data_IF_822975183494
#
_entry.id   IF_822975183494
#
_cell.length_a   1.000
_cell.length_b   1.000
_cell.length_c   1.000
_cell.angle_alpha   90.00
_cell.angle_beta   90.00
_cell.angle_gamma   90.00
#
_symmetry.space_group_name_H-M   'P 1'
#
loop_
_entity.id
_entity.type
_entity.pdbx_description
1 polymer ?
#
# COMPACT_ATOMS: atom_id res chain seq x y z
N UNK A 1 11.49 -10.64 16.38
CA UNK A 1 10.35 -10.24 16.99
C UNK A 1 9.41 -9.75 15.72
N UNK A 2 7.87 -9.97 15.83
CA UNK A 2 6.84 -9.60 14.74
C UNK A 2 7.07 -7.87 14.65
N UNK A 3 6.85 -7.14 13.60
CA UNK A 3 6.05 -5.87 13.44
C UNK A 3 4.98 -5.59 13.99
N UNK A 4 4.58 -4.61 14.98
CA UNK A 4 3.60 -3.79 15.18
C UNK A 4 2.63 -3.04 14.96
N UNK A 5 1.19 -3.52 14.62
CA UNK A 5 0.66 -2.40 13.53
C UNK A 5 -0.61 -1.85 14.85
N UNK A 6 -0.98 -0.54 14.59
CA UNK A 6 -2.11 -0.07 15.78
C UNK A 6 -3.56 -0.41 15.43
N UNK A 7 -4.22 -1.11 16.32
CA UNK A 7 -5.63 -1.69 16.14
C UNK A 7 -6.42 -0.59 17.02
N UNK A 8 -7.22 0.01 16.05
CA UNK A 8 -8.34 1.24 16.70
C UNK A 8 -9.73 0.42 16.65
N UNK A 9 -9.96 0.62 17.97
CA UNK A 9 -10.99 0.25 18.75
C UNK A 9 -11.82 1.30 18.76
N UNK A 10 -13.53 1.01 18.40
CA UNK A 10 -14.89 1.97 18.48
C UNK A 10 -14.78 2.45 19.59
N UNK A 11 -14.02 2.32 20.75
CA UNK A 11 -14.44 3.18 21.62
C UNK A 11 -13.25 4.35 21.74
N UNK A 12 -12.07 4.28 20.90
CA UNK A 12 -10.97 5.81 20.77
C UNK A 12 -9.68 4.64 20.94
N UNK A 13 -9.44 3.57 21.95
CA UNK A 13 -8.64 3.48 22.13
C UNK A 13 -7.75 2.26 21.11
N UNK A 14 -6.54 2.46 20.95
CA UNK A 14 -5.18 2.14 20.48
C UNK A 14 -4.29 1.14 20.90
N UNK A 15 -4.60 -0.02 20.17
CA UNK A 15 -3.40 -1.21 20.72
C UNK A 15 -2.53 -1.65 20.04
N UNK A 16 -1.16 -1.75 20.03
CA UNK A 16 -0.21 -2.59 19.22
C UNK A 16 -0.47 -3.51 18.96
N UNK A 17 -0.92 -4.39 17.90
CA UNK A 17 -1.36 -5.82 17.81
C UNK A 17 -0.08 -6.09 17.02
N UNK A 18 0.85 -7.60 16.84
CA UNK A 18 1.59 -8.39 16.24
C UNK A 18 0.84 -8.29 14.88
N UNK A 19 1.58 -7.77 13.84
CA UNK A 19 1.48 -7.69 12.69
C UNK A 19 0.99 -9.37 12.43
N UNK A 20 0.52 -9.74 11.44
CA UNK A 20 -0.28 -11.31 11.51
C UNK A 20 0.04 -11.34 9.66
N UNK A 21 0.41 -11.84 8.88
CA UNK A 21 0.21 -12.28 7.50
C UNK A 21 -1.43 -12.71 7.52
N UNK A 22 -2.57 -12.24 7.14
CA UNK A 22 -3.79 -12.83 6.81
C UNK A 22 -3.98 -14.28 6.29
N UNK A 23 -2.86 -14.24 5.03
CA UNK A 23 -2.98 -15.25 4.72
C UNK A 23 -2.15 -16.49 4.97
N UNK A 24 -1.08 -16.42 5.78
CA UNK A 24 -0.33 -17.26 6.86
C UNK A 24 -1.90 -17.40 7.89
N UNK A 25 -2.32 -16.86 8.61
CA UNK A 25 -3.53 -17.04 9.52
C UNK A 25 -4.22 -18.12 8.74
N UNK A 26 -5.09 -17.78 7.74
CA UNK A 26 -5.95 -18.21 6.93
C UNK A 26 -5.93 -19.73 6.17
N UNK A 27 -4.33 -20.01 5.97
CA UNK A 27 -3.84 -21.42 5.84
C UNK A 27 -3.41 -22.32 7.05
N UNK A 28 -3.27 -21.64 8.35
CA UNK A 28 -2.98 -22.74 9.62
C UNK A 28 -4.04 -23.04 10.20
N UNK A 29 -5.13 -21.65 9.95
CA UNK A 29 -6.47 -22.08 11.31
C UNK A 29 -7.22 -21.20 9.82
N UNK A 30 -7.81 -22.55 9.14
CA UNK A 30 -8.68 -22.60 7.87
C UNK A 30 -10.50 -22.13 8.47
N UNK A 31 -10.73 -22.94 9.87
CA UNK A 31 -11.71 -22.70 10.26
C UNK A 31 -12.10 -21.38 11.15
N UNK A 32 -11.08 -20.61 11.91
CA UNK A 32 -11.29 -19.69 12.03
C UNK A 32 -11.05 -18.31 11.45
N UNK A 33 -10.04 -18.51 10.41
CA UNK A 33 -9.97 -17.35 9.31
C UNK A 33 -10.47 -17.93 8.16
N UNK A 34 -11.68 -18.37 7.83
CA UNK A 34 -11.86 -18.19 6.71
C UNK A 34 -11.93 -17.09 5.48
N UNK A 35 -11.51 -16.20 4.98
CA UNK A 35 -11.19 -15.73 3.72
C UNK A 35 -12.36 -16.15 2.96
N UNK A 36 -13.50 -15.31 2.52
CA UNK A 36 -14.70 -16.06 1.62
C UNK A 36 -13.95 -14.89 0.37
N UNK A 37 -13.87 -15.28 -0.73
CA UNK A 37 -13.81 -15.08 -2.18
C UNK A 37 -14.42 -13.70 -1.69
N UNK A 38 -13.22 -12.78 -2.54
CA UNK A 38 -14.07 -11.39 -2.68
C UNK A 38 -15.75 -11.17 -4.12
N UNK A 39 -16.65 -10.75 -3.34
CA UNK A 39 -17.61 -10.83 -4.03
C UNK A 39 -17.45 -9.65 -5.52
N UNK A 40 -18.56 -9.16 -6.41
CA UNK A 40 -17.68 -8.83 -7.01
C UNK A 40 -17.61 -7.11 -7.19
N UNK A 41 -18.01 -6.80 -6.21
CA UNK A 41 -18.10 -4.89 -6.16
C UNK A 41 -16.87 -4.93 -5.43
N UNK A 42 -16.22 -5.52 -4.50
CA UNK A 42 -14.76 -5.54 -3.82
C UNK A 42 -13.68 -6.13 -4.69
N UNK A 43 -14.05 -6.62 -5.87
CA UNK A 43 -13.37 -6.86 -7.23
C UNK A 43 -12.95 -5.73 -7.71
N UNK A 44 -13.91 -5.14 -8.38
CA UNK A 44 -13.94 -4.03 -9.04
C UNK A 44 -13.32 -2.87 -8.58
N UNK A 45 -13.47 -2.38 -6.84
CA UNK A 45 -12.92 -1.75 -5.99
C UNK A 45 -11.60 -1.95 -5.92
N UNK A 46 -10.87 -2.94 -6.09
CA UNK A 46 -9.67 -3.03 -6.11
C UNK A 46 -9.12 -3.01 -7.48
N UNK A 47 -9.74 -3.18 -8.52
CA UNK A 47 -9.46 -2.92 -9.83
C UNK A 47 -9.09 -1.53 -10.08
N UNK A 48 -10.08 -0.58 -9.47
CA UNK A 48 -10.14 0.67 -9.65
C UNK A 48 -8.94 1.25 -8.69
N UNK A 49 -8.54 0.84 -7.83
CA UNK A 49 -7.97 1.76 -6.61
C UNK A 49 -6.46 1.02 -7.65
N UNK A 50 -5.97 -0.10 -7.71
CA UNK A 50 -4.95 -0.24 -8.69
C UNK A 50 -4.72 0.25 -9.69
N UNK A 51 -5.69 0.92 -10.31
CA UNK A 51 -5.88 1.84 -12.10
C UNK A 51 -5.35 2.81 -11.81
N UNK A 52 -5.79 3.05 -10.52
CA UNK A 52 -5.38 5.22 -10.09
C UNK A 52 -4.08 5.00 -9.54
N UNK A 53 -3.57 4.00 -9.21
CA UNK A 53 -2.08 3.92 -8.56
C UNK A 53 -1.14 3.88 -9.59
N UNK A 54 -1.72 2.81 -10.48
CA UNK A 54 -0.71 3.07 -11.91
C UNK A 54 -0.84 4.71 -12.63
N UNK A 55 -2.03 4.91 -13.00
CA UNK A 55 -2.03 6.20 -13.54
C UNK A 55 -1.34 7.32 -12.45
N UNK A 56 -1.19 7.58 -10.92
CA UNK A 56 -0.23 8.12 -10.29
C UNK A 56 1.48 7.44 -10.49
N UNK A 57 1.73 6.79 -10.41
CA UNK A 57 2.95 6.10 -11.07
C UNK A 57 2.95 6.99 -12.23
N UNK A 58 2.45 6.75 -13.23
CA UNK A 58 2.95 7.20 -14.86
C UNK A 58 3.12 8.49 -14.50
N UNK A 59 2.03 9.30 -13.95
CA UNK A 59 2.23 10.64 -13.71
C UNK A 59 3.84 11.03 -13.10
N UNK A 60 3.61 10.43 -12.21
CA UNK A 60 5.17 10.81 -11.49
C UNK A 60 6.50 10.78 -12.36
N UNK A 61 6.46 9.54 -13.30
CA UNK A 61 7.45 9.19 -14.25
C UNK A 61 7.32 10.73 -15.16
N UNK A 62 6.00 10.66 -15.60
CA UNK A 62 6.43 12.09 -16.33
C UNK A 62 6.50 13.26 -16.07
N UNK A 63 6.20 13.42 -14.70
CA UNK A 63 6.81 14.72 -14.24
C UNK A 63 8.64 15.09 -13.87
N UNK A 64 8.73 13.39 -13.79
CA UNK A 64 11.02 13.41 -13.35
C UNK A 64 11.29 13.48 -14.74
N UNK A 65 10.56 12.91 -15.74
CA UNK A 65 10.57 13.28 -17.09
C UNK A 65 11.20 14.39 -17.78
N UNK A 66 10.13 15.86 -17.25
CA UNK A 66 10.05 16.86 -17.73
C UNK A 66 10.84 17.82 -16.83
N UNK A 67 11.50 17.46 -15.74
CA UNK A 67 12.67 17.83 -14.90
C UNK A 67 14.01 18.22 -15.68
N UNK A 68 14.75 17.48 -16.50
CA UNK A 68 15.80 17.30 -16.91
C UNK A 68 15.40 18.34 -18.04
N UNK A 69 14.08 18.35 -18.73
CA UNK A 69 13.90 19.25 -19.73
C UNK A 69 13.91 20.79 -19.63
N UNK A 70 13.67 21.15 -18.60
CA UNK A 70 13.32 22.87 -17.82
C UNK A 70 14.07 23.10 -17.13
N UNK A 71 15.87 22.73 -16.58
CA UNK A 71 16.71 23.20 -16.83
C UNK A 71 17.19 23.42 -15.35
N UNK A 72 17.08 22.45 -14.58
CA UNK A 72 18.07 22.44 -13.27
C UNK A 72 19.17 21.75 -13.61
N UNK A 73 20.30 22.98 -14.13
CA UNK A 73 21.39 21.86 -14.28
C UNK A 73 22.24 22.40 -12.73
N UNK A 74 22.00 20.90 -11.85
CA UNK A 74 22.96 21.05 -10.52
C UNK A 74 24.38 21.08 -11.11
N UNK A 75 25.15 21.84 -11.48
CA UNK A 75 27.05 21.32 -11.80
C UNK A 75 27.69 22.01 -9.73
N UNK A 76 27.77 20.50 -9.32
CA UNK A 76 28.41 20.65 -8.50
C UNK A 76 30.21 20.03 -8.29
N UNK A 77 31.28 20.91 -8.75
CA UNK A 77 32.57 20.40 -8.67
C UNK A 77 32.79 21.21 -7.60
N UNK A 78 33.47 20.46 -6.77
CA UNK A 78 34.34 21.25 -5.37
C UNK A 78 35.44 21.72 -6.33
N UNK A 79 35.71 22.65 -5.70
CA UNK A 79 36.95 23.69 -5.70
C UNK A 79 37.98 23.04 -4.56
#
# INVERSE_FOLDING_TARGET
MLPTVPAYHRDGDVADLPEIDAKAAATNHPDEWRLAPWNEGQRRAYDDQKAEERQAAVAKVKERAADPVNGKLIIRSPA
#
